data_IF_847316216139
#
_entry.id   IF_847316216139
#
_cell.length_a   1.000
_cell.length_b   1.000
_cell.length_c   1.000
_cell.angle_alpha   90.00
_cell.angle_beta   90.00
_cell.angle_gamma   90.00
#
_symmetry.space_group_name_H-M   'P 1'
#
loop_
_entity.id
_entity.type
_entity.pdbx_description
1 polymer ?
#
# COMPACT_ATOMS: atom_id res chain seq x y z
N UNK A 1 -2.03 -29.76 -14.14
CA UNK A 1 -1.55 -28.35 -14.61
C UNK A 1 -2.38 -26.99 -14.21
N UNK A 2 -1.77 -26.13 -13.99
CA UNK A 2 -2.79 -24.89 -14.10
C UNK A 2 -2.37 -24.29 -15.50
N UNK A 3 -3.82 -24.28 -16.27
CA UNK A 3 -3.36 -24.04 -17.34
C UNK A 3 -2.73 -22.13 -17.60
N UNK A 4 -2.37 -21.39 -18.74
CA UNK A 4 -1.90 -19.93 -18.43
C UNK A 4 -2.94 -19.32 -18.54
N UNK A 5 -4.06 -19.66 -18.87
CA UNK A 5 -5.51 -19.22 -18.27
C UNK A 5 -5.76 -18.70 -17.08
N UNK A 6 -5.69 -19.94 -16.36
CA UNK A 6 -5.73 -19.59 -14.77
C UNK A 6 -4.78 -18.55 -14.49
N UNK A 7 -3.70 -19.17 -14.47
CA UNK A 7 -2.46 -17.89 -14.05
C UNK A 7 -2.52 -16.71 -14.71
N UNK A 8 -3.13 -16.12 -16.12
CA UNK A 8 -3.91 -14.54 -16.19
C UNK A 8 -4.62 -14.62 -15.28
N UNK A 9 -5.49 -15.01 -14.98
CA UNK A 9 -6.56 -14.50 -13.95
C UNK A 9 -5.98 -14.22 -12.53
N UNK A 10 -4.81 -14.92 -12.20
CA UNK A 10 -4.40 -14.60 -10.77
C UNK A 10 -3.57 -13.76 -11.22
N UNK A 11 -3.10 -13.19 -12.14
CA UNK A 11 -1.85 -12.30 -12.41
C UNK A 11 -3.05 -10.77 -12.19
N UNK A 12 -4.26 -10.96 -13.26
CA UNK A 12 -5.17 -9.70 -12.72
C UNK A 12 -5.74 -9.31 -11.19
N UNK A 13 -6.14 -10.74 -10.53
CA UNK A 13 -5.98 -10.22 -9.29
C UNK A 13 -4.58 -9.78 -8.34
N UNK A 14 -3.48 -10.07 -8.52
CA UNK A 14 -2.45 -9.77 -8.20
C UNK A 14 -2.47 -7.88 -8.43
N UNK A 15 -2.44 -7.67 -9.76
CA UNK A 15 -2.76 -6.04 -10.16
C UNK A 15 -4.04 -5.60 -9.01
N UNK A 16 -4.86 -6.12 -9.17
CA UNK A 16 -5.75 -5.71 -8.39
C UNK A 16 -5.22 -4.99 -7.03
N UNK A 17 -5.06 -6.64 -6.65
CA UNK A 17 -4.58 -6.26 -5.18
C UNK A 17 -3.57 -4.80 -5.22
N UNK A 18 -2.53 -5.13 -5.96
CA UNK A 18 -0.85 -4.04 -5.70
C UNK A 18 -1.71 -2.80 -6.16
N UNK A 19 -2.82 -2.27 -6.54
CA UNK A 19 -3.22 -0.94 -7.17
C UNK A 19 -4.08 -0.57 -5.73
N UNK A 20 -4.97 -1.47 -4.96
CA UNK A 20 -4.95 -1.21 -3.76
C UNK A 20 -4.58 -1.13 -2.60
N UNK A 21 -3.42 -1.72 -2.78
CA UNK A 21 -2.37 -1.46 -1.64
C UNK A 21 -1.48 0.12 -2.00
N UNK A 22 -1.44 0.60 -2.94
CA UNK A 22 -1.04 1.58 -3.35
C UNK A 22 -2.06 2.72 -3.15
N UNK A 23 -2.89 2.78 -3.32
CA UNK A 23 -3.98 3.44 -3.75
C UNK A 23 -4.56 3.65 -1.94
N UNK A 24 -4.50 2.53 -0.81
CA UNK A 24 -4.43 2.76 0.48
C UNK A 24 -3.27 3.63 0.68
N UNK A 25 -2.34 3.05 0.40
CA UNK A 25 -0.91 4.01 1.37
C UNK A 25 -0.98 5.40 0.91
N UNK A 26 -1.18 5.64 -0.48
CA UNK A 26 -1.43 7.44 -1.01
C UNK A 26 -2.51 7.81 -0.10
N UNK A 27 -3.74 7.27 0.36
CA UNK A 27 -4.95 7.94 1.40
C UNK A 27 -4.33 8.12 2.76
N UNK A 28 -3.30 7.19 3.10
CA UNK A 28 -2.84 6.98 5.17
C UNK A 28 -1.99 8.96 5.17
N UNK A 29 -0.96 9.38 4.09
CA UNK A 29 -0.89 10.04 4.37
C UNK A 29 -1.91 11.49 4.44
N UNK A 30 -2.72 11.44 3.27
CA UNK A 30 -4.12 12.47 3.63
C UNK A 30 -4.59 12.25 5.29
N UNK A 31 -5.06 11.24 5.27
CA UNK A 31 -5.69 11.18 7.22
C UNK A 31 -4.69 11.94 7.92
N UNK A 32 -3.27 10.68 8.12
CA UNK A 32 -2.05 11.45 8.46
C UNK A 32 -1.92 13.20 8.78
N UNK A 33 -1.62 13.93 7.52
CA UNK A 33 -1.91 15.58 7.78
C UNK A 33 -2.91 15.86 8.42
N UNK A 34 -4.33 15.08 8.24
CA UNK A 34 -5.70 15.77 8.85
C UNK A 34 -5.16 15.31 10.65
N UNK A 35 -4.46 14.39 10.99
CA UNK A 35 -4.66 13.94 13.15
C UNK A 35 -2.89 14.35 12.99
N UNK A 36 -2.10 13.07 13.46
CA UNK A 36 -0.88 13.75 13.85
C UNK A 36 0.09 14.39 13.18
N UNK A 37 -0.38 14.45 12.04
CA UNK A 37 1.08 15.25 10.97
C UNK A 37 0.40 16.71 10.55
N UNK A 38 -0.52 17.03 11.41
CA UNK A 38 -1.42 18.40 10.85
C UNK A 38 -0.72 19.14 11.19
N UNK A 39 0.11 19.66 11.90
CA UNK A 39 1.67 20.63 11.53
C UNK A 39 2.25 20.58 10.68
N UNK A 40 2.72 19.75 10.12
CA UNK A 40 3.25 19.61 8.56
C UNK A 40 2.32 20.10 7.65
N UNK A 41 1.05 20.27 7.78
CA UNK A 41 -0.11 21.25 6.98
C UNK A 41 -0.14 22.21 6.62
N UNK A 42 0.38 23.14 7.81
CA UNK A 42 0.34 24.14 8.33
C UNK A 42 1.57 25.37 7.88
N UNK A 43 3.24 24.37 8.12
CA UNK A 43 4.48 24.97 7.65
C UNK A 43 4.85 25.41 6.55
N UNK A 44 4.44 25.17 5.39
CA UNK A 44 5.09 24.98 4.02
C UNK A 44 4.95 26.00 2.91
N UNK A 45 6.18 26.61 2.17
CA UNK A 45 5.76 27.07 1.22
C UNK A 45 5.52 25.70 0.26
N UNK A 46 4.82 26.58 -0.91
CA UNK A 46 4.24 25.88 -2.14
C UNK A 46 5.08 24.55 -2.95
N UNK A 47 5.99 24.34 -2.32
CA UNK A 47 7.28 23.79 -3.24
C UNK A 47 7.57 22.60 -2.58
N UNK A 48 7.76 21.97 -1.80
CA UNK A 48 8.14 21.06 -0.85
C UNK A 48 7.31 19.99 -0.79
N UNK A 49 7.72 18.09 -1.48
CA UNK A 49 7.89 17.57 -1.47
C UNK A 49 8.06 16.69 -0.72
N UNK A 50 6.84 16.39 0.46
CA UNK A 50 7.42 15.17 1.54
C UNK A 50 7.18 14.02 1.04
N UNK A 51 8.13 12.70 1.41
CA UNK A 51 8.64 11.28 1.31
C UNK A 51 8.11 11.28 2.69
N UNK A 52 6.74 10.60 2.03
CA UNK A 52 6.31 9.68 3.60
C UNK A 52 6.47 8.37 3.73
N UNK A 53 7.00 7.95 4.71
CA UNK A 53 7.96 6.43 5.09
C UNK A 53 6.97 5.99 5.68
N UNK A 54 6.92 4.47 4.99
CA UNK A 54 5.39 3.10 6.14
C UNK A 54 5.76 3.34 7.57
N UNK A 55 7.24 3.62 7.66
CA UNK A 55 7.48 3.80 9.39
C UNK A 55 6.87 4.85 10.11
N UNK A 56 6.80 5.63 9.27
CA UNK A 56 5.87 7.03 10.47
C UNK A 56 4.32 6.86 10.34
N UNK A 57 4.24 6.18 9.36
CA UNK A 57 2.18 5.48 9.70
C UNK A 57 2.43 4.86 10.78
N UNK A 58 3.54 3.74 10.87
CA UNK A 58 3.46 2.36 12.43
C UNK A 58 4.21 3.54 13.49
N UNK A 59 4.50 4.24 13.71
CA UNK A 59 4.56 4.94 14.92
C UNK A 59 3.46 6.30 15.39
N UNK A 60 2.70 6.33 14.20
CA UNK A 60 1.60 7.43 14.67
C UNK A 60 0.94 6.42 15.99
N UNK A 61 0.39 7.38 16.57
CA UNK A 61 -0.63 7.20 17.47
C UNK A 61 -2.03 6.82 17.20
N UNK A 62 -2.46 7.39 15.91
CA UNK A 62 -4.39 6.99 15.04
C UNK A 62 -4.29 5.39 15.17
N UNK A 63 -5.21 5.42 15.67
CA UNK A 63 -5.76 3.77 14.86
C UNK A 63 -6.50 3.55 14.21
N UNK A 64 -7.07 4.53 13.48
CA UNK A 64 -7.56 4.30 12.07
C UNK A 64 -5.98 4.37 10.94
N UNK A 65 -5.23 4.88 11.23
CA UNK A 65 -3.43 4.25 10.59
C UNK A 65 -2.83 3.56 11.12
N UNK A 66 -2.75 2.94 11.97
CA UNK A 66 -2.51 1.45 12.53
C UNK A 66 -3.54 0.84 12.03
N UNK A 67 -4.82 0.39 11.69
CA UNK A 67 -5.67 -0.28 10.63
C UNK A 67 -4.86 -0.55 9.48
N UNK A 68 -4.98 0.57 8.71
CA UNK A 68 -4.34 0.58 7.26
C UNK A 68 -3.10 0.21 6.91
N UNK A 69 -2.28 0.59 8.12
CA UNK A 69 -0.68 -0.43 7.95
C UNK A 69 -0.66 -1.91 8.03
N UNK A 70 -1.71 -2.62 9.21
CA UNK A 70 -2.02 -3.84 8.97
C UNK A 70 -2.46 -4.10 7.70
N UNK A 71 -3.87 -3.39 6.92
CA UNK A 71 -4.21 -3.57 5.96
C UNK A 71 -3.23 -4.15 4.74
N UNK A 72 -2.37 -3.13 4.22
CA UNK A 72 -1.89 -2.80 3.60
C UNK A 72 -0.34 -3.69 3.67
N UNK A 73 0.18 -3.93 4.89
CA UNK A 73 0.72 -5.69 5.28
C UNK A 73 0.59 -6.82 4.61
N UNK A 74 -0.95 -7.19 5.10
CA UNK A 74 -1.69 -8.09 5.08
C UNK A 74 -1.67 -8.37 3.51
N UNK A 75 -2.07 -6.98 2.78
CA UNK A 75 -2.43 -7.14 1.55
C UNK A 75 -0.92 -7.59 0.33
N UNK A 76 0.14 -6.80 1.09
CA UNK A 76 1.60 -7.71 0.54
C UNK A 76 1.75 -8.55 0.72
N UNK A 77 1.52 -9.58 1.87
CA UNK A 77 1.90 -10.57 2.50
C UNK A 77 0.77 -11.74 1.57
N UNK A 78 -0.42 -11.68 1.60
CA UNK A 78 -1.05 -12.45 0.30
C UNK A 78 -0.54 -12.30 -1.27
N UNK A 79 -0.03 -11.00 -1.83
CA UNK A 79 0.33 -11.05 -2.61
C UNK A 79 1.60 -11.58 -2.78
N UNK A 80 2.86 -12.27 -2.01
CA UNK A 80 3.90 -12.56 -1.77
C UNK A 80 3.50 -13.77 -2.23
N UNK A 81 2.16 -14.71 -1.54
CA UNK A 81 1.93 -15.65 -0.73
C UNK A 81 1.33 -16.57 -2.40
N UNK A 82 0.49 -15.72 -3.32
CA UNK A 82 -0.89 -15.91 -4.50
C UNK A 82 0.76 -15.67 -5.72
N UNK A 83 1.77 -15.06 -5.60
CA UNK A 83 3.10 -15.38 -6.67
C UNK A 83 3.55 -16.50 -6.40
N UNK A 84 3.68 -16.79 -5.16
CA UNK A 84 4.89 -18.13 -4.76
C UNK A 84 3.76 -19.41 -4.93
N UNK A 85 2.31 -19.35 -4.64
CA UNK A 85 1.78 -20.82 -4.76
C UNK A 85 1.70 -20.90 -6.17
N UNK A 86 1.70 -19.98 -7.10
CA UNK A 86 0.97 -19.84 -8.57
C UNK A 86 2.66 -19.93 -9.53
N UNK A 87 3.88 -19.46 -8.99
CA UNK A 87 5.11 -19.60 -9.46
C UNK A 87 4.65 -18.49 -10.86
N UNK A 88 4.36 -17.34 -10.59
CA UNK A 88 4.10 -16.13 -11.03
C UNK A 88 5.40 -14.87 -10.96
N UNK A 89 6.06 -14.55 -12.13
CA UNK A 89 6.59 -13.55 -12.41
C UNK A 89 5.57 -12.38 -12.24
N UNK A 90 5.74 -11.44 -11.85
CA UNK A 90 5.39 -10.05 -11.96
C UNK A 90 6.68 -8.88 -12.53
N UNK A 91 6.24 -8.68 -13.88
CA UNK A 91 6.86 -7.59 -14.25
C UNK A 91 6.64 -6.23 -13.81
N UNK A 92 7.68 -5.82 -13.05
CA UNK A 92 7.72 -4.47 -12.71
C UNK A 92 7.80 -3.20 -13.83
N UNK A 93 6.69 -2.75 -14.29
CA UNK A 93 6.42 -1.67 -15.35
C UNK A 93 7.30 -0.34 -14.86
#
# INVERSE_FOLDING_TARGET
MQTEAYKASVRNALNNLIKANESIFNTMAGIAMQGDLKDWDGLKPYNESHEFDFQLFKASTDKNLHLLVQIVEKIDHSINNLISINNITLEEE
#
